data_IF_277891163740
#
_entry.id   IF_277891163740
#
_cell.length_a   1.000
_cell.length_b   1.000
_cell.length_c   1.000
_cell.angle_alpha   90.00
_cell.angle_beta   90.00
_cell.angle_gamma   90.00
#
_symmetry.space_group_name_H-M   'P 1'
#
loop_
_entity.id
_entity.type
_entity.pdbx_description
1 polymer ?
#
# COMPACT_ATOMS: atom_id res chain seq x y z
N UNK A 1 -27.85 15.14 -12.71
CA UNK A 1 -27.02 14.90 -13.58
C UNK A 1 -25.60 15.81 -13.31
N UNK A 2 -25.83 16.34 -11.91
CA UNK A 2 -24.53 17.42 -11.25
C UNK A 2 -23.79 16.57 -10.42
N UNK A 3 -24.92 15.55 -9.73
CA UNK A 3 -23.89 14.59 -8.61
C UNK A 3 -23.23 13.77 -9.58
N UNK A 4 -23.86 12.93 -10.15
CA UNK A 4 -23.28 11.78 -10.52
C UNK A 4 -21.71 12.48 -11.02
N UNK A 5 -21.78 13.62 -12.34
CA UNK A 5 -20.30 13.97 -12.67
C UNK A 5 -19.27 14.35 -11.62
N UNK A 6 -19.79 14.99 -10.31
CA UNK A 6 -18.92 15.04 -9.63
C UNK A 6 -18.51 14.30 -8.67
N UNK A 7 -19.69 12.92 -8.20
CA UNK A 7 -19.35 11.20 -7.87
C UNK A 7 -18.19 10.79 -9.06
N UNK A 8 -18.54 10.51 -10.15
CA UNK A 8 -17.22 9.89 -11.33
C UNK A 8 -15.79 10.73 -10.85
N UNK A 9 -15.72 12.13 -10.90
CA UNK A 9 -14.21 12.68 -10.59
C UNK A 9 -13.76 12.76 -9.38
N UNK A 10 -14.67 12.19 -8.20
CA UNK A 10 -14.06 12.02 -7.14
C UNK A 10 -13.33 10.26 -7.26
N UNK A 11 -14.36 8.99 -8.31
CA UNK A 11 -13.89 8.16 -7.91
C UNK A 11 -12.60 8.06 -8.87
N UNK A 12 -12.28 9.23 -10.03
CA UNK A 12 -11.22 9.24 -11.03
C UNK A 12 -10.06 9.33 -10.14
N UNK A 13 -10.11 9.77 -8.89
CA UNK A 13 -9.18 10.73 -8.19
C UNK A 13 -8.67 9.42 -7.42
N UNK A 14 -9.18 8.84 -6.61
CA UNK A 14 -9.38 7.57 -5.74
C UNK A 14 -8.36 6.67 -6.44
N UNK A 15 -8.86 6.39 -7.75
CA UNK A 15 -8.62 5.32 -8.77
C UNK A 15 -7.15 5.43 -8.86
N UNK A 16 -6.47 6.92 -9.44
CA UNK A 16 -5.70 7.13 -9.91
C UNK A 16 -4.55 7.24 -8.58
N UNK A 17 -4.99 7.71 -7.32
CA UNK A 17 -4.13 8.01 -6.22
C UNK A 17 -3.80 6.48 -6.26
N UNK A 18 -4.97 5.25 -6.00
CA UNK A 18 -4.80 3.83 -5.46
C UNK A 18 -3.55 3.16 -6.78
N UNK A 19 -3.44 3.59 -7.74
CA UNK A 19 -2.67 2.98 -8.76
C UNK A 19 -1.19 3.70 -8.00
N UNK A 20 -1.05 5.26 -7.97
CA UNK A 20 0.10 5.51 -7.21
C UNK A 20 0.73 4.86 -6.39
N UNK A 21 -0.02 4.47 -5.20
CA UNK A 21 0.54 4.00 -4.61
C UNK A 21 0.85 2.05 -4.29
N UNK A 22 0.39 1.75 -5.31
CA UNK A 22 0.88 0.23 -5.70
C UNK A 22 2.54 0.33 -6.74
N UNK A 23 1.97 1.17 -7.51
CA UNK A 23 3.29 1.48 -8.16
C UNK A 23 4.85 2.22 -6.88
N UNK A 24 4.39 2.17 -5.88
CA UNK A 24 5.48 2.89 -4.89
C UNK A 24 5.74 1.34 -3.88
N UNK A 25 4.43 0.53 -3.79
CA UNK A 25 4.46 -0.71 -3.10
C UNK A 25 5.56 -1.97 -4.34
N UNK A 26 5.34 -1.83 -5.84
CA UNK A 26 6.04 -2.41 -6.83
C UNK A 26 7.48 -2.05 -6.71
N UNK A 27 7.53 -0.69 -6.83
CA UNK A 27 9.15 -0.26 -6.41
C UNK A 27 9.78 -0.51 -5.31
N UNK A 28 9.36 -0.69 -4.21
CA UNK A 28 9.88 -1.17 -2.93
C UNK A 28 10.02 -2.64 -2.83
N UNK A 29 9.35 -3.61 -3.39
CA UNK A 29 9.18 -4.61 -3.82
C UNK A 29 10.59 -5.18 -4.90
N UNK A 30 11.26 -4.42 -5.61
CA UNK A 30 12.30 -5.03 -6.55
C UNK A 30 13.49 -5.73 -6.04
N UNK A 31 13.59 -6.82 -6.35
CA UNK A 31 14.89 -8.04 -5.83
C UNK A 31 16.27 -7.28 -5.76
N UNK A 32 16.06 -6.11 -6.11
CA UNK A 32 17.77 -5.52 -6.90
C UNK A 32 18.31 -4.07 -5.46
N UNK A 33 16.97 -3.77 -4.76
CA UNK A 33 17.73 -3.52 -3.34
C UNK A 33 18.89 -4.36 -2.39
N UNK A 34 19.77 -2.86 -2.07
CA UNK A 34 20.59 -3.84 -1.16
C UNK A 34 19.55 -4.05 0.11
N UNK A 35 19.98 -5.02 0.59
CA UNK A 35 19.27 -5.36 2.51
C UNK A 35 20.09 -4.82 3.30
N UNK A 36 21.07 -3.85 2.48
CA UNK A 36 21.61 -2.70 3.92
C UNK A 36 20.32 -1.78 4.43
N UNK A 37 19.15 -1.28 3.63
CA UNK A 37 18.23 -0.26 3.25
C UNK A 37 16.53 -0.91 4.05
N UNK A 38 16.82 -1.91 4.72
CA UNK A 38 15.54 -2.59 5.77
C UNK A 38 14.56 -1.02 6.41
N UNK A 39 13.69 -0.40 5.27
CA UNK A 39 12.70 0.13 5.85
C UNK A 39 11.53 -0.76 6.38
N UNK A 40 10.62 0.62 7.29
CA UNK A 40 9.06 0.27 7.85
C UNK A 40 8.64 -0.78 6.71
N UNK A 41 8.73 0.03 5.28
CA UNK A 41 8.03 -1.16 4.33
C UNK A 41 7.89 -2.75 4.19
N UNK A 42 9.39 -3.00 4.04
CA UNK A 42 10.13 -4.13 4.11
C UNK A 42 9.65 -5.37 5.56
N UNK A 43 9.48 -4.24 6.46
CA UNK A 43 9.45 -4.89 8.40
C UNK A 43 7.59 -5.50 7.84
N UNK A 44 6.97 -4.59 7.53
CA UNK A 44 5.71 -5.26 7.49
C UNK A 44 5.23 -6.11 6.15
N UNK A 45 5.67 -6.12 5.23
CA UNK A 45 6.02 -6.93 4.44
C UNK A 45 5.86 -8.65 4.54
N UNK A 46 7.32 -8.73 5.67
CA UNK A 46 8.11 -9.72 5.97
C UNK A 46 6.66 -10.24 7.15
N UNK A 47 6.24 -9.61 8.00
CA UNK A 47 5.28 -9.52 8.63
C UNK A 47 4.17 -10.38 8.00
N UNK A 48 3.51 -9.76 6.89
CA UNK A 48 2.92 -10.35 6.31
C UNK A 48 2.79 -11.29 5.95
N UNK A 49 3.91 -11.80 5.65
CA UNK A 49 4.05 -13.28 4.94
C UNK A 49 4.76 -14.21 6.07
N UNK A 50 4.55 -13.85 7.09
CA UNK A 50 4.52 -14.51 8.03
C UNK A 50 3.11 -15.32 9.34
N UNK A 51 2.47 -14.23 8.82
CA UNK A 51 1.17 -13.96 9.25
C UNK A 51 0.63 -15.50 9.27
N UNK A 52 -0.22 -16.08 10.22
CA UNK A 52 -0.57 -17.05 10.35
C UNK A 52 -2.32 -16.67 10.59
N UNK A 53 -3.25 -17.88 10.62
CA UNK A 53 -4.52 -17.81 10.46
C UNK A 53 -5.05 -16.92 11.72
N UNK A 54 -4.50 -17.52 12.61
CA UNK A 54 -4.89 -17.05 14.47
C UNK A 54 -4.44 -15.95 15.16
N UNK A 55 -3.48 -15.25 14.00
CA UNK A 55 -2.96 -13.89 14.55
C UNK A 55 -3.78 -12.94 15.03
N UNK A 56 -3.80 -12.04 16.16
CA UNK A 56 -4.37 -11.00 16.93
C UNK A 56 -4.59 -9.69 15.73
N UNK A 57 -3.07 -9.48 15.33
CA UNK A 57 -3.04 -8.45 14.38
C UNK A 57 -3.29 -8.97 12.78
N UNK A 58 -3.97 -9.09 11.56
CA UNK A 58 -3.45 -9.27 10.26
C UNK A 58 -3.39 -8.18 9.54
N UNK A 59 -2.06 -7.44 9.30
CA UNK A 59 -1.40 -6.61 8.31
C UNK A 59 -2.66 -6.85 6.96
N UNK A 60 -2.52 -5.89 6.34
CA UNK A 60 -3.02 -6.20 4.79
C UNK A 60 -2.40 -4.66 3.64
N UNK A 61 -2.29 -4.79 2.86
CA UNK A 61 -2.18 -4.14 1.75
C UNK A 61 -2.67 -2.79 2.18
N UNK A 62 -3.87 -2.45 2.46
CA UNK A 62 -4.15 -1.31 3.20
C UNK A 62 -3.70 -0.32 4.38
N UNK A 63 -3.00 -1.34 5.57
CA UNK A 63 -2.02 -1.15 6.31
C UNK A 63 -0.66 -0.59 5.94
N UNK A 64 -0.70 -1.11 4.81
CA UNK A 64 0.93 -0.85 3.94
C UNK A 64 0.75 0.67 3.64
N UNK A 65 -0.20 0.52 2.64
CA UNK A 65 -0.68 2.08 2.09
C UNK A 65 -0.61 3.07 2.93
N UNK A 66 -1.57 3.14 4.52
CA UNK A 66 -1.16 3.37 5.40
C UNK A 66 0.12 4.40 5.99
N UNK A 67 0.86 3.21 6.12
CA UNK A 67 2.74 3.85 6.50
C UNK A 67 2.98 4.41 5.56
N UNK A 68 3.25 4.17 4.10
CA UNK A 68 3.79 5.24 3.40
C UNK A 68 2.99 6.55 2.90
N UNK A 69 1.33 6.93 3.21
CA UNK A 69 1.26 7.64 2.80
C UNK A 69 1.47 8.86 4.25
N UNK A 70 2.03 8.73 5.22
CA UNK A 70 2.40 9.63 6.56
C UNK A 70 3.77 9.77 6.51
N UNK A 71 4.99 9.18 5.77
CA UNK A 71 5.63 9.87 5.23
C UNK A 71 5.94 10.68 4.03
#
# INVERSE_FOLDING_TARGET
>A
MLVSGQHKRINDVFFKLDALFQRVIDDHMHPGRSKDQRDITELVLDVMHKQGKDDYLKLTVDHLKALISIK
#
